data_IF_416523978252
#
_entry.id   IF_416523978252
#
_cell.length_a   1.000
_cell.length_b   1.000
_cell.length_c   1.000
_cell.angle_alpha   90.00
_cell.angle_beta   90.00
_cell.angle_gamma   90.00
#
_symmetry.space_group_name_H-M   'P 1'
#
loop_
_entity.id
_entity.type
_entity.pdbx_description
1 polymer ?
#
# COMPACT_ATOMS: atom_id res chain seq x y z
N UNK A 1 78.77 20.27 -13.33
CA UNK A 1 79.03 18.94 -12.69
C UNK A 1 77.61 18.25 -12.31
N UNK A 2 77.23 16.95 -12.98
CA UNK A 2 76.27 16.54 -11.97
C UNK A 2 74.66 17.08 -12.56
N UNK A 3 73.16 16.16 -12.76
CA UNK A 3 73.10 15.03 -13.91
C UNK A 3 71.87 15.05 -14.21
N UNK A 4 71.47 14.30 -15.30
CA UNK A 4 70.30 14.29 -15.94
C UNK A 4 69.30 13.71 -14.86
N UNK A 5 68.27 13.06 -15.55
CA UNK A 5 67.01 12.08 -15.31
C UNK A 5 65.24 13.06 -14.79
N UNK A 6 64.42 12.86 -15.07
CA UNK A 6 63.78 11.55 -15.70
C UNK A 6 62.40 12.55 -15.87
N UNK A 7 61.43 12.13 -16.84
CA UNK A 7 60.34 12.30 -17.05
C UNK A 7 59.49 11.43 -16.32
N UNK A 8 58.29 11.50 -15.31
CA UNK A 8 57.63 10.54 -14.87
C UNK A 8 55.89 11.56 -15.24
N UNK A 9 55.47 11.18 -16.13
CA UNK A 9 53.96 11.70 -16.31
C UNK A 9 52.90 10.88 -15.43
N UNK A 10 52.31 11.64 -14.66
CA UNK A 10 51.51 11.26 -13.94
C UNK A 10 50.39 11.40 -14.69
N UNK A 11 49.15 10.02 -15.10
CA UNK A 11 48.16 9.92 -15.42
C UNK A 11 46.91 10.09 -14.45
N UNK A 12 46.78 11.23 -14.40
CA UNK A 12 45.06 11.63 -13.53
C UNK A 12 43.99 10.25 -13.93
N UNK A 13 43.98 9.30 -13.83
CA UNK A 13 43.33 8.21 -14.16
C UNK A 13 41.84 8.80 -12.79
N UNK A 14 41.38 9.69 -12.94
CA UNK A 14 39.91 9.88 -12.39
C UNK A 14 38.96 8.90 -11.94
N UNK A 15 39.27 8.15 -11.12
CA UNK A 15 38.11 6.62 -10.46
C UNK A 15 36.91 7.41 -10.61
N UNK A 16 36.00 7.36 -11.85
CA UNK A 16 34.14 7.74 -11.22
C UNK A 16 33.95 7.06 -9.83
N UNK A 17 33.11 7.11 -8.89
CA UNK A 17 32.89 7.41 -8.00
C UNK A 17 31.64 6.43 -8.31
N UNK A 18 31.98 4.88 -8.61
CA UNK A 18 30.49 4.09 -8.61
C UNK A 18 29.56 4.65 -7.45
N UNK A 19 28.38 5.12 -7.60
CA UNK A 19 27.40 5.74 -6.85
C UNK A 19 26.75 4.16 -6.36
N UNK A 20 27.23 3.56 -5.28
CA UNK A 20 26.62 2.33 -5.18
C UNK A 20 25.46 2.62 -4.22
N UNK A 21 24.54 3.15 -5.08
CA UNK A 21 23.13 2.54 -4.64
C UNK A 21 23.21 1.48 -3.80
N UNK A 22 24.13 0.91 -2.86
CA UNK A 22 23.75 -0.40 -1.79
C UNK A 22 23.11 0.37 -0.71
N UNK A 23 21.83 0.34 -0.78
CA UNK A 23 21.40 -0.13 0.30
C UNK A 23 19.64 -0.43 0.09
N UNK A 24 19.35 -1.45 -0.41
CA UNK A 24 18.17 -2.25 -0.60
C UNK A 24 17.59 -2.97 0.70
N UNK A 25 18.39 -1.99 1.68
CA UNK A 25 17.28 -2.77 2.73
C UNK A 25 15.97 -2.76 3.01
N UNK A 26 15.20 -4.03 2.80
CA UNK A 26 14.13 -3.92 2.13
C UNK A 26 13.30 -3.68 3.52
N UNK A 27 13.50 -2.47 4.01
CA UNK A 27 12.32 -2.08 4.92
C UNK A 27 10.65 -2.80 4.67
N UNK A 28 10.37 -4.10 4.33
CA UNK A 28 8.97 -4.80 4.52
C UNK A 28 7.97 -3.40 5.14
N UNK A 29 7.11 -2.96 4.36
CA UNK A 29 6.02 -1.94 4.38
C UNK A 29 4.79 -3.23 5.88
N UNK A 30 5.27 -2.57 6.50
CA UNK A 30 4.18 -3.43 8.02
C UNK A 30 2.68 -3.13 7.79
N UNK A 31 1.74 -4.26 7.97
CA UNK A 31 0.59 -4.21 7.31
C UNK A 31 0.11 -3.01 8.94
N UNK A 32 -0.53 -1.87 9.30
CA UNK A 32 -1.14 -1.32 10.23
C UNK A 32 -2.48 -1.85 10.49
N UNK A 33 -3.32 -2.40 11.57
CA UNK A 33 -4.40 -2.13 11.52
C UNK A 33 -4.97 -0.72 12.39
N UNK A 34 -5.42 -0.31 11.40
CA UNK A 34 -6.17 1.29 11.63
C UNK A 34 -8.19 0.36 12.01
N UNK A 35 -7.93 1.73 13.28
CA UNK A 35 -9.34 1.81 14.16
C UNK A 35 -10.64 1.79 13.37
N UNK A 36 -11.65 1.85 14.03
CA UNK A 36 -12.56 2.35 12.96
C UNK A 36 -13.02 3.93 13.01
N UNK A 37 -12.66 4.35 14.18
CA UNK A 37 -13.09 5.51 14.41
C UNK A 37 -11.92 6.85 13.27
N UNK A 38 -10.57 6.31 13.26
CA UNK A 38 -9.56 6.96 12.49
C UNK A 38 -10.08 6.36 10.71
N UNK A 39 -10.49 5.30 10.72
CA UNK A 39 -10.96 4.85 9.27
C UNK A 39 -11.97 5.50 8.75
N UNK A 40 -13.18 6.10 9.53
CA UNK A 40 -14.01 6.88 9.65
C UNK A 40 -13.48 8.21 9.15
N UNK A 41 -12.97 8.95 10.41
CA UNK A 41 -12.27 10.25 9.74
C UNK A 41 -11.48 10.18 8.53
N UNK A 42 -10.47 9.06 8.39
CA UNK A 42 -9.50 9.51 6.98
C UNK A 42 -10.55 9.43 5.90
N UNK A 43 -11.76 8.40 5.58
CA UNK A 43 -12.64 8.73 4.80
C UNK A 43 -13.23 10.37 4.68
N UNK A 44 -13.71 10.22 5.29
CA UNK A 44 -14.23 11.69 5.11
C UNK A 44 -13.69 12.98 5.11
N UNK A 45 -12.08 12.84 5.36
CA UNK A 45 -10.46 13.76 4.73
C UNK A 45 -10.46 13.42 3.07
N UNK A 46 -10.78 12.14 2.74
CA UNK A 46 -10.49 12.42 1.31
C UNK A 46 -8.99 11.48 1.08
N UNK A 47 -8.20 11.22 1.83
CA UNK A 47 -7.16 11.00 1.98
C UNK A 47 -6.54 9.72 2.04
N UNK A 48 -7.28 8.59 1.71
CA UNK A 48 -7.00 7.44 1.49
C UNK A 48 -8.08 6.46 0.94
N UNK A 49 -7.47 5.31 -0.21
CA UNK A 49 -7.98 4.99 -1.08
C UNK A 49 -8.69 3.35 -0.48
N UNK A 50 -10.03 3.78 -0.17
CA UNK A 50 -10.63 2.04 0.52
C UNK A 50 -10.67 1.17 -0.96
N UNK A 51 -10.37 -0.16 0.10
CA UNK A 51 -10.02 -1.32 -1.12
C UNK A 51 -10.98 -2.38 -0.46
N UNK A 52 -11.97 -2.31 -1.12
CA UNK A 52 -13.07 -3.65 -0.43
C UNK A 52 -12.95 -5.30 -1.11
N UNK A 53 -12.35 -5.78 0.05
CA UNK A 53 -12.62 -7.50 -0.26
C UNK A 53 -13.64 -8.13 -0.21
N UNK A 54 -14.69 -7.82 0.05
CA UNK A 54 -15.64 -8.26 -0.51
C UNK A 54 -16.56 -9.15 -1.37
N UNK A 55 -17.01 -10.10 -1.47
CA UNK A 55 -18.19 -10.71 -2.19
C UNK A 55 -19.25 -9.89 -2.66
N UNK A 56 -19.74 -9.78 -3.63
CA UNK A 56 -20.78 -9.34 -4.08
C UNK A 56 -22.36 -9.46 -3.29
N UNK A 57 -22.52 -10.40 -2.61
CA UNK A 57 -23.77 -10.86 -1.59
C UNK A 57 -23.14 -9.79 -0.23
N UNK A 58 -22.17 -9.55 0.20
CA UNK A 58 -22.38 -8.90 1.47
C UNK A 58 -22.05 -7.26 0.74
N UNK A 59 -21.38 -7.22 -0.07
CA UNK A 59 -21.70 -5.61 -0.82
C UNK A 59 -23.38 -5.81 -1.17
N UNK A 60 -23.98 -5.86 -1.28
CA UNK A 60 -25.57 -6.09 -1.65
C UNK A 60 -26.41 -6.15 -0.41
N UNK A 61 -25.56 -6.59 0.71
CA UNK A 61 -26.73 -6.75 2.01
C UNK A 61 -25.89 -5.53 3.03
N UNK A 62 -24.76 -4.71 3.01
CA UNK A 62 -24.53 -4.38 3.83
C UNK A 62 -23.63 -3.08 3.27
N UNK A 63 -23.84 -2.78 1.85
CA UNK A 63 -23.26 -1.46 1.13
C UNK A 63 -21.54 -1.55 1.04
N UNK A 64 -21.17 -0.58 0.74
CA UNK A 64 -20.11 -0.26 0.85
C UNK A 64 -19.22 0.91 1.34
N UNK A 65 -17.94 1.14 1.91
CA UNK A 65 -17.16 2.14 1.99
C UNK A 65 -17.62 3.39 0.71
N UNK A 66 -18.26 4.50 0.95
CA UNK A 66 -18.02 5.78 0.11
C UNK A 66 -16.86 5.61 -0.91
N UNK A 67 -16.92 5.17 -1.87
CA UNK A 67 -15.30 5.28 -3.06
C UNK A 67 -14.80 4.53 -2.93
N UNK A 68 -15.06 2.95 -2.34
CA UNK A 68 -14.17 1.93 -1.95
C UNK A 68 -14.36 1.23 -3.82
N UNK A 69 -12.95 0.61 -3.84
CA UNK A 69 -12.31 0.44 -4.66
C UNK A 69 -12.82 -1.46 -5.03
N UNK A 70 -13.57 -2.25 -6.05
CA UNK A 70 -13.43 -3.56 -5.56
C UNK A 70 -12.35 -3.96 -5.79
N UNK A 71 -12.09 -5.25 -5.39
CA UNK A 71 -11.27 -6.34 -5.63
C UNK A 71 -11.38 -7.93 -5.77
N UNK A 72 -11.24 -8.47 -6.20
CA UNK A 72 -11.45 -9.89 -6.12
C UNK A 72 -10.08 -10.21 -5.96
N UNK A 73 -10.12 -11.21 -4.69
CA UNK A 73 -8.77 -11.53 -3.60
C UNK A 73 -7.96 -12.53 -4.42
N UNK A 74 -8.84 -13.58 -5.22
CA UNK A 74 -8.36 -14.48 -5.80
C UNK A 74 -7.16 -13.90 -7.06
N UNK A 75 -8.15 -13.40 -7.93
CA UNK A 75 -7.01 -12.53 -8.76
C UNK A 75 -6.62 -11.15 -8.48
N UNK A 76 -6.43 -10.31 -7.08
CA UNK A 76 -6.04 -9.47 -7.10
C UNK A 76 -4.49 -8.93 -7.32
N UNK A 77 -4.09 -8.12 -8.22
CA UNK A 77 -2.81 -7.73 -8.28
C UNK A 77 -2.79 -6.54 -8.29
N UNK A 78 -2.09 -6.40 -7.46
CA UNK A 78 -1.85 -4.74 -6.22
C UNK A 78 -1.53 -3.75 -7.91
N UNK A 79 -0.67 -3.79 -8.56
CA UNK A 79 0.06 -2.83 -9.46
C UNK A 79 -0.95 -2.81 -9.83
N UNK A 80 -1.86 -3.92 -11.01
CA UNK A 80 -2.42 -3.15 -11.60
C UNK A 80 -3.78 -2.24 -11.50
N UNK A 81 -4.67 -2.53 -10.04
CA UNK A 81 -5.27 -2.71 -8.87
C UNK A 81 -5.27 -1.11 -8.23
N UNK A 82 -4.38 -0.89 -7.73
CA UNK A 82 -3.82 0.18 -7.01
C UNK A 82 -2.93 1.38 -7.43
N UNK A 83 -2.68 0.99 -8.46
CA UNK A 83 -2.18 1.96 -9.76
C UNK A 83 -0.55 2.51 -9.07
N UNK A 84 -0.07 2.88 -9.52
CA UNK A 84 1.86 3.30 -9.41
C UNK A 84 2.55 4.06 -8.41
N UNK A 85 1.68 4.90 -7.47
CA UNK A 85 1.93 5.71 -6.05
C UNK A 85 1.49 4.49 -4.91
N UNK A 86 3.11 3.85 -4.86
CA UNK A 86 3.36 2.99 -3.41
C UNK A 86 3.65 3.44 -2.11
N UNK A 87 3.41 5.03 -2.05
CA UNK A 87 3.20 5.65 -0.88
C UNK A 87 1.86 6.33 -0.42
N UNK A 88 0.80 6.02 -1.84
CA UNK A 88 -0.92 6.28 -1.00
C UNK A 88 -1.17 5.46 -0.18
N UNK A 89 -2.48 6.27 0.40
CA UNK A 89 -2.80 5.14 1.99
C UNK A 89 -3.57 4.42 1.34
N UNK A 90 -3.73 3.32 1.92
CA UNK A 90 -4.88 1.99 1.15
C UNK A 90 -4.79 1.82 2.67
N UNK A 91 -6.50 1.47 2.74
CA UNK A 91 -7.51 0.90 3.45
C UNK A 91 -8.25 -0.45 3.21
N UNK A 92 -7.45 -1.62 3.67
CA UNK A 92 -8.18 -2.48 3.13
C UNK A 92 -9.26 -3.02 4.26
N UNK A 93 -10.59 -3.59 3.56
CA UNK A 93 -11.75 -4.16 4.56
C UNK A 93 -12.23 -5.28 4.15
N UNK A 94 -12.83 -5.98 4.55
CA UNK A 94 -13.83 -6.96 4.35
C UNK A 94 -15.05 -7.00 5.26
N UNK A 95 -15.71 -8.26 5.52
CA UNK A 95 -17.25 -8.18 6.28
C UNK A 95 -16.93 -7.53 7.48
N UNK A 96 -16.33 -8.11 8.61
CA UNK A 96 -15.52 -8.25 9.91
C UNK A 96 -14.52 -8.81 10.28
N UNK A 97 -14.24 -8.62 11.46
CA UNK A 97 -12.99 -9.13 12.51
C UNK A 97 -12.52 -10.68 12.36
N UNK A 98 -13.82 -11.67 11.41
CA UNK A 98 -13.99 -12.98 11.34
C UNK A 98 -12.73 -13.45 9.92
N UNK A 99 -13.46 -12.39 8.88
CA UNK A 99 -12.63 -12.20 7.97
C UNK A 99 -11.39 -11.88 7.60
N UNK A 100 -10.52 -12.98 7.07
CA UNK A 100 -9.25 -13.00 6.81
C UNK A 100 -8.84 -12.17 5.54
N UNK A 101 -10.19 -11.97 4.18
CA UNK A 101 -9.94 -11.46 3.14
C UNK A 101 -8.95 -10.86 2.71
N UNK A 102 -9.45 -8.90 3.83
CA UNK A 102 -8.27 -7.91 4.12
C UNK A 102 -7.35 -8.34 4.20
N UNK A 103 -6.45 -8.86 5.28
CA UNK A 103 -5.20 -9.02 5.65
C UNK A 103 -4.59 -9.20 4.44
N UNK A 104 -5.54 -11.03 3.81
CA UNK A 104 -4.26 -11.29 2.26
C UNK A 104 -3.75 -10.32 1.78
N UNK A 105 -5.12 -9.23 1.02
CA UNK A 105 -5.05 -8.49 -0.12
C UNK A 105 -4.02 -7.44 0.43
N UNK A 106 -3.78 -7.17 1.81
CA UNK A 106 -2.84 -5.88 2.14
C UNK A 106 -1.56 -6.61 2.44
N UNK A 107 -1.37 -8.11 2.26
CA UNK A 107 -0.26 -8.47 2.33
C UNK A 107 0.48 -8.68 1.05
N UNK A 108 -0.31 -9.13 -0.19
CA UNK A 108 -0.43 -8.87 -1.60
C UNK A 108 0.22 -7.32 -1.80
N UNK A 109 -0.16 -6.54 -1.35
CA UNK A 109 -0.27 -4.92 -1.66
C UNK A 109 1.55 -4.67 -1.00
N UNK A 110 1.75 -5.06 0.55
CA UNK A 110 3.27 -4.87 0.94
C UNK A 110 4.24 -5.82 0.02
N UNK A 111 4.14 -7.20 -0.41
CA UNK A 111 4.83 -7.87 -1.22
C UNK A 111 5.44 -6.79 -2.58
N UNK A 112 4.49 -5.84 -3.06
CA UNK A 112 4.06 -5.55 -4.53
C UNK A 112 4.40 -4.09 -3.93
N UNK A 113 5.29 -3.66 -3.10
CA UNK A 113 6.03 -2.41 -2.70
C UNK A 113 5.14 -1.26 -2.19
N UNK A 114 3.69 -1.52 -2.14
CA UNK A 114 2.89 -0.58 -0.97
C UNK A 114 3.49 -0.67 0.10
N UNK A 115 3.44 1.10 0.43
CA UNK A 115 4.24 1.29 1.74
C UNK A 115 3.51 2.29 2.92
N UNK A 116 1.71 2.48 2.67
CA UNK A 116 0.82 2.81 3.38
C UNK A 116 -0.23 1.82 3.31
N UNK A 117 0.00 0.60 3.91
CA UNK A 117 -1.41 -0.44 3.95
C UNK A 117 -1.47 -0.44 5.11
N UNK A 118 -2.92 -0.72 5.31
CA UNK A 118 -3.68 -0.51 6.16
C UNK A 118 -4.96 -1.29 6.68
N UNK A 119 -5.18 -2.07 7.77
CA UNK A 119 -6.37 -2.74 7.49
C UNK A 119 -8.16 -2.54 8.64
N UNK A 120 -8.94 -2.09 8.40
CA UNK A 120 -10.14 -2.10 9.19
C UNK A 120 -10.31 -3.38 9.57
N UNK A 121 -10.02 -3.71 10.62
CA UNK A 121 -10.63 -5.20 11.17
C UNK A 121 -12.15 -4.82 10.95
N UNK A 122 -12.36 -4.20 11.86
CA UNK A 122 -14.09 -4.00 11.89
C UNK A 122 -14.88 -4.48 10.91
N UNK A 123 -14.67 -4.42 9.51
CA UNK A 123 -15.27 -4.39 8.45
C UNK A 123 -16.55 -3.40 7.83
N UNK A 124 -17.11 -3.80 6.91
CA UNK A 124 -18.55 -3.08 6.46
C UNK A 124 -19.82 -3.61 7.65
N UNK A 125 -19.33 -3.91 8.17
CA UNK A 125 -20.42 -4.53 9.55
C UNK A 125 -20.16 -3.45 10.34
N UNK A 126 -18.88 -3.17 11.55
CA UNK A 126 -18.24 -2.68 12.26
C UNK A 126 -18.67 -0.86 11.26
N UNK A 127 -18.60 -0.94 10.32
CA UNK A 127 -18.64 0.43 9.78
C UNK A 127 -19.99 1.08 9.87
N UNK A 128 -21.16 0.03 9.64
CA UNK A 128 -22.79 0.41 9.48
C UNK A 128 -22.93 0.33 10.81
N UNK A 129 -22.37 -0.85 11.73
CA UNK A 129 -22.67 -0.96 13.43
C UNK A 129 -22.23 0.60 13.89
N UNK A 130 -21.67 1.18 13.53
CA UNK A 130 -20.97 2.46 14.37
C UNK A 130 -21.90 3.98 13.79
N UNK A 131 -22.48 3.79 12.65
CA UNK A 131 -24.16 4.75 11.63
C UNK A 131 -23.16 5.62 10.60
N UNK A 132 -21.57 5.17 10.26
CA UNK A 132 -21.43 5.39 9.50
C UNK A 132 -21.74 5.09 8.02
N UNK A 133 -21.98 6.43 6.67
CA UNK A 133 -22.75 6.01 5.87
C UNK A 133 -21.91 5.09 4.77
N UNK A 134 -23.07 4.35 3.95
CA UNK A 134 -23.00 3.61 3.13
C UNK A 134 -23.50 3.53 1.80
N UNK A 135 -22.73 3.52 0.82
CA UNK A 135 -22.87 3.63 -0.91
C UNK A 135 -23.35 2.58 -1.22
N UNK A 136 -24.70 2.53 -1.91
CA UNK A 136 -24.87 1.01 -2.66
C UNK A 136 -23.78 0.35 -3.65
N UNK A 137 -23.51 -0.50 -3.95
CA UNK A 137 -22.76 -1.05 -4.86
C UNK A 137 -23.26 -0.60 -6.18
N UNK A 138 -22.07 -0.14 -6.49
CA UNK A 138 -22.47 0.61 -8.71
C UNK A 138 -22.57 -1.19 -9.00
N UNK A 139 -23.48 -1.41 -9.59
CA UNK A 139 -23.51 -2.59 -10.77
C UNK A 139 -22.21 -2.46 -11.73
#
# INVERSE_FOLDING_TARGET
MRLSHAVVAVAAVLAVPAAAFACDDHAQASIKHVKLEDAIAIQKSGTATFVDANNQDTRAKYGIVAGAKLITLKTFEPAKELGDKKDAKFIFYCANEKCGASVEAAKKAVSAGYTDVNVMKAGIMGWKKAGAPVETPRS
#
